data_IF_948132020262
#
_entry.id   IF_948132020262
#
_cell.length_a   1.000
_cell.length_b   1.000
_cell.length_c   1.000
_cell.angle_alpha   90.00
_cell.angle_beta   90.00
_cell.angle_gamma   90.00
#
_symmetry.space_group_name_H-M   'P 1'
#
loop_
_entity.id
_entity.type
_entity.pdbx_description
1 polymer ?
#
# COMPACT_ATOMS: atom_id res chain seq x y z
N UNK A 1 18.84 14.59 -16.35
CA UNK A 1 18.39 13.59 -15.85
C UNK A 1 16.85 13.94 -15.26
N UNK A 2 15.44 13.79 -15.64
CA UNK A 2 14.58 13.93 -15.38
C UNK A 2 13.90 12.44 -14.37
N UNK A 3 13.66 12.39 -13.10
CA UNK A 3 13.80 11.33 -12.82
C UNK A 3 12.53 11.13 -12.80
N UNK A 4 11.63 9.51 -12.92
CA UNK A 4 10.59 9.25 -13.48
C UNK A 4 9.20 10.37 -12.11
N UNK A 5 8.26 10.32 -12.74
CA UNK A 5 7.52 11.35 -11.73
C UNK A 5 6.59 10.13 -11.02
N UNK A 6 7.01 9.61 -10.35
CA UNK A 6 6.29 8.91 -9.42
C UNK A 6 4.76 9.16 -9.56
N UNK A 7 4.32 8.70 -9.46
CA UNK A 7 2.48 8.94 -9.60
C UNK A 7 2.06 9.58 -7.88
N UNK A 8 1.50 10.47 -7.81
CA UNK A 8 1.28 11.10 -6.71
C UNK A 8 1.02 10.13 -5.16
N UNK A 9 0.10 9.03 -6.12
CA UNK A 9 -0.33 8.26 -5.31
C UNK A 9 0.49 7.02 -5.13
N UNK A 10 1.55 6.85 -5.60
CA UNK A 10 2.26 5.51 -5.32
C UNK A 10 2.72 5.76 -4.03
N UNK A 11 2.63 4.19 -3.54
CA UNK A 11 3.11 3.77 -2.37
C UNK A 11 4.16 2.83 -2.05
N UNK A 12 5.03 2.90 -3.15
CA UNK A 12 6.23 2.05 -2.88
C UNK A 12 7.65 2.35 -2.25
N UNK A 13 7.86 1.60 -1.41
CA UNK A 13 9.11 1.95 -0.28
C UNK A 13 8.35 2.42 1.04
N UNK A 14 6.59 2.65 1.16
CA UNK A 14 5.74 2.94 2.12
C UNK A 14 6.01 2.18 3.16
N UNK A 15 5.62 2.24 4.30
CA UNK A 15 4.75 1.48 4.95
C UNK A 15 3.71 1.90 5.44
N UNK A 16 2.48 0.72 5.75
CA UNK A 16 1.20 1.11 5.86
C UNK A 16 1.01 0.49 7.44
N UNK A 17 0.10 0.70 7.94
CA UNK A 17 -0.50 0.44 9.48
C UNK A 17 -2.24 0.19 8.86
N UNK A 18 -2.66 -1.07 8.67
CA UNK A 18 -4.18 -1.32 8.83
C UNK A 18 -4.87 -1.39 10.00
N UNK A 19 -5.63 -0.97 10.31
CA UNK A 19 -6.56 -1.33 11.88
C UNK A 19 -7.38 -2.54 11.80
N UNK A 20 -7.49 -3.05 12.38
CA UNK A 20 -9.27 -3.89 11.70
C UNK A 20 -8.93 -5.23 11.17
N UNK A 21 -7.53 -5.51 10.64
CA UNK A 21 -7.12 -6.60 9.66
C UNK A 21 -7.11 -7.90 10.11
N UNK A 22 -7.81 -8.32 11.23
CA UNK A 22 -7.88 -9.47 11.43
C UNK A 22 -9.32 -10.29 10.31
N UNK A 23 -10.19 -9.49 9.87
CA UNK A 23 -11.00 -10.13 8.82
C UNK A 23 -11.76 -8.94 8.25
N UNK A 24 -12.52 -9.48 6.66
CA UNK A 24 -13.20 -8.38 5.91
C UNK A 24 -12.44 -7.60 5.35
N UNK A 25 -12.84 -6.46 5.04
CA UNK A 25 -12.32 -5.24 4.35
C UNK A 25 -10.51 -5.29 4.23
N UNK A 26 -10.31 -5.14 6.04
CA UNK A 26 -8.76 -4.48 7.07
C UNK A 26 -8.18 -5.48 6.70
N UNK A 27 -8.10 -6.94 6.42
CA UNK A 27 -7.71 -8.19 6.01
C UNK A 27 -7.46 -7.90 4.68
N UNK A 28 -8.07 -7.85 4.03
CA UNK A 28 -7.94 -8.06 2.37
C UNK A 28 -7.19 -6.59 1.56
N UNK A 29 -7.14 -5.86 2.45
CA UNK A 29 -6.29 -4.38 2.26
C UNK A 29 -4.75 -4.69 2.80
N UNK A 30 -4.72 -5.59 3.95
CA UNK A 30 -3.39 -5.67 4.25
C UNK A 30 -2.38 -6.69 3.76
N UNK A 31 -3.16 -7.38 3.45
CA UNK A 31 -2.69 -8.93 2.62
C UNK A 31 -2.56 -8.46 1.25
N UNK A 32 -3.56 -8.24 0.39
CA UNK A 32 -3.99 -8.30 -1.08
C UNK A 32 -3.85 -6.70 -1.48
N UNK A 33 -3.69 -5.50 -0.78
CA UNK A 33 -4.16 -3.87 -1.21
C UNK A 33 -3.25 -3.46 -2.34
N UNK A 34 -2.42 -4.24 -2.91
CA UNK A 34 -1.33 -4.16 -4.20
C UNK A 34 -0.19 -3.55 -3.54
N UNK A 35 0.09 -3.41 -2.67
CA UNK A 35 1.22 -3.29 -2.22
C UNK A 35 2.36 -4.24 -2.12
N UNK A 36 3.25 -4.09 -2.86
CA UNK A 36 4.34 -5.16 -3.06
C UNK A 36 4.73 -5.18 -1.62
N UNK A 37 4.87 -6.25 -0.93
CA UNK A 37 5.49 -6.35 0.38
C UNK A 37 6.55 -7.46 0.48
#
# INVERSE_FOLDING_TARGET
>A
MSAPVASPFSLAGKVALVTGAACGIGLGIAVDGGFSL
#
